data_IF_253124088358
#
_entry.id   IF_253124088358
#
_cell.length_a   1.000
_cell.length_b   1.000
_cell.length_c   1.000
_cell.angle_alpha   90.00
_cell.angle_beta   90.00
_cell.angle_gamma   90.00
#
_symmetry.space_group_name_H-M   'P 1'
#
loop_
_entity.id
_entity.type
_entity.pdbx_description
1 polymer ?
#
# COMPACT_ATOMS: atom_id res chain seq x y z
N UNK A 1 -29.41 22.73 10.81
CA UNK A 1 -29.70 22.38 9.26
C UNK A 1 -30.29 21.16 9.38
N UNK A 2 -31.42 21.06 9.91
CA UNK A 2 -32.15 19.49 9.97
C UNK A 2 -33.28 19.16 9.02
N UNK A 3 -32.70 18.18 8.43
CA UNK A 3 -34.30 17.55 7.56
C UNK A 3 -34.24 17.73 5.98
N UNK A 4 -33.13 18.30 5.08
CA UNK A 4 -33.77 18.21 3.85
C UNK A 4 -34.06 16.97 3.13
N UNK A 5 -34.05 15.85 3.42
CA UNK A 5 -34.10 14.41 2.96
C UNK A 5 -35.72 14.08 2.92
N UNK A 6 -35.65 14.40 4.68
CA UNK A 6 -37.12 13.65 5.10
C UNK A 6 -38.06 13.64 4.79
N UNK A 7 -38.55 15.19 4.07
CA UNK A 7 -40.08 15.55 3.68
C UNK A 7 -40.12 15.03 2.31
N UNK A 8 -39.37 14.45 1.53
CA UNK A 8 -39.25 14.04 0.44
C UNK A 8 -39.36 12.28 -0.13
N UNK A 9 -38.40 12.10 0.47
CA UNK A 9 -38.04 10.83 0.74
C UNK A 9 -38.43 9.53 2.08
N UNK A 10 -38.68 10.29 3.23
CA UNK A 10 -39.34 9.17 4.61
C UNK A 10 -38.15 8.99 4.96
N UNK A 11 -37.80 7.86 5.30
CA UNK A 11 -36.57 8.03 6.53
C UNK A 11 -35.77 6.87 5.18
N UNK A 12 -34.36 8.19 5.25
CA UNK A 12 -33.19 7.33 4.56
C UNK A 12 -32.09 6.67 4.92
N UNK A 13 -31.28 5.70 4.39
CA UNK A 13 -30.51 5.37 4.95
C UNK A 13 -29.17 5.58 3.90
N UNK A 14 -28.12 6.18 4.12
CA UNK A 14 -27.02 6.34 3.38
C UNK A 14 -25.96 5.07 3.99
N UNK A 15 -24.89 4.05 3.27
CA UNK A 15 -24.85 3.72 3.01
C UNK A 15 -23.32 3.13 2.59
N UNK A 16 -22.02 3.46 2.88
CA UNK A 16 -20.87 3.61 2.32
C UNK A 16 -20.15 1.79 2.33
N UNK A 17 -18.86 1.42 1.77
CA UNK A 17 -18.45 0.19 1.83
C UNK A 17 -17.19 0.76 1.81
N UNK A 18 -17.04 1.63 2.27
CA UNK A 18 -15.63 2.74 2.76
C UNK A 18 -16.07 3.65 3.99
N UNK A 19 -15.51 3.23 5.08
CA UNK A 19 -16.09 4.11 6.52
C UNK A 19 -15.10 5.25 6.37
N UNK A 20 -13.87 4.87 5.71
CA UNK A 20 -12.53 6.26 5.98
C UNK A 20 -12.47 7.05 4.86
N UNK A 21 -11.37 7.67 4.90
CA UNK A 21 -11.21 8.41 3.51
C UNK A 21 -12.10 9.05 2.49
N UNK A 22 -12.19 9.06 1.37
CA UNK A 22 -13.44 9.30 0.58
C UNK A 22 -14.82 9.37 0.99
N UNK A 23 -14.96 8.27 2.11
CA UNK A 23 -16.06 7.42 2.63
C UNK A 23 -16.99 8.79 3.23
N UNK A 24 -15.68 9.17 4.35
CA UNK A 24 -16.00 10.05 5.82
C UNK A 24 -16.53 11.73 5.54
N UNK A 25 -16.89 12.09 4.70
CA UNK A 25 -17.12 13.39 4.00
C UNK A 25 -18.64 13.50 3.99
N UNK A 26 -19.32 12.12 2.84
CA UNK A 26 -20.12 12.26 2.55
C UNK A 26 -21.33 10.90 3.83
N UNK A 27 -20.30 10.42 4.92
CA UNK A 27 -21.15 10.17 6.03
C UNK A 27 -21.28 11.20 6.93
N UNK A 28 -20.31 12.15 6.84
CA UNK A 28 -21.25 13.57 7.71
C UNK A 28 -21.69 14.14 7.51
N UNK A 29 -21.98 14.53 6.16
CA UNK A 29 -23.11 14.71 5.22
C UNK A 29 -24.40 14.21 5.83
N UNK A 30 -24.43 13.13 5.17
CA UNK A 30 -25.69 12.26 5.62
C UNK A 30 -26.15 12.42 7.10
N UNK A 31 -25.13 12.70 8.43
CA UNK A 31 -24.95 12.97 9.11
C UNK A 31 -25.46 13.85 9.61
N UNK A 32 -25.50 15.05 9.60
CA UNK A 32 -25.61 16.79 9.34
C UNK A 32 -27.10 16.77 8.63
N UNK A 33 -27.48 16.37 7.42
CA UNK A 33 -28.94 16.08 7.24
C UNK A 33 -29.72 15.27 7.88
N UNK A 34 -29.49 14.70 8.80
CA UNK A 34 -30.50 13.53 9.76
C UNK A 34 -30.58 12.49 9.02
N UNK A 35 -29.59 11.57 7.89
CA UNK A 35 -30.40 10.51 7.87
C UNK A 35 -29.48 9.66 8.36
N UNK A 36 -30.05 8.21 8.47
CA UNK A 36 -29.37 7.36 8.94
C UNK A 36 -28.19 6.64 8.42
N UNK A 37 -26.90 6.20 8.63
CA UNK A 37 -25.82 5.45 8.10
C UNK A 37 -25.68 3.88 8.47
N UNK A 38 -24.98 3.45 7.25
CA UNK A 38 -24.67 2.26 8.03
C UNK A 38 -23.71 1.86 6.78
N UNK A 39 -22.31 0.62 7.47
CA UNK A 39 -21.44 0.50 6.54
C UNK A 39 -21.22 -1.18 5.92
N UNK A 40 -21.28 -1.47 4.84
CA UNK A 40 -21.14 -3.11 4.62
C UNK A 40 -19.85 -3.01 4.25
N UNK A 41 -19.05 -4.16 5.25
CA UNK A 41 -18.01 -4.69 5.53
C UNK A 41 -17.47 -4.84 3.87
N UNK A 42 -16.41 -4.87 3.55
CA UNK A 42 -15.86 -5.15 2.15
C UNK A 42 -15.82 -6.46 1.91
N UNK A 43 -15.48 -7.90 2.58
CA UNK A 43 -15.68 -9.37 2.41
C UNK A 43 -17.28 -9.18 1.89
N UNK A 44 -18.45 -8.73 3.14
CA UNK A 44 -20.08 -8.97 2.44
C UNK A 44 -19.92 -8.59 1.07
N UNK A 45 -19.37 -7.17 0.98
CA UNK A 45 -19.39 -6.41 -0.10
C UNK A 45 -19.14 -7.36 -1.51
N UNK A 46 -17.87 -7.74 -1.71
CA UNK A 46 -17.73 -9.26 -2.15
C UNK A 46 -18.36 -10.50 -2.65
N UNK A 47 -18.73 -10.68 -1.43
CA UNK A 47 -19.48 -11.94 -1.65
C UNK A 47 -20.78 -11.67 -2.17
N UNK A 48 -21.56 -10.49 -1.59
CA UNK A 48 -22.44 -10.13 -2.53
C UNK A 48 -22.40 -10.21 -4.13
N UNK A 49 -21.40 -9.21 -4.43
CA UNK A 49 -20.85 -8.64 -5.74
C UNK A 49 -20.93 -10.06 -6.53
N UNK A 50 -19.86 -10.99 -6.04
CA UNK A 50 -20.26 -12.55 -7.07
C UNK A 50 -21.41 -13.20 -6.99
N UNK A 51 -22.08 -12.00 -6.58
CA UNK A 51 -23.87 -13.13 -6.72
C UNK A 51 -24.60 -12.43 -7.59
N UNK A 52 -24.14 -11.10 -8.45
CA UNK A 52 -24.47 -10.51 -9.83
C UNK A 52 -23.44 -10.35 -10.44
N UNK A 53 -24.45 -10.82 -11.94
CA UNK A 53 -23.20 -11.58 -13.21
C UNK A 53 -22.95 -9.81 -13.80
N UNK A 54 -21.25 -10.42 -14.21
CA UNK A 54 -20.43 -8.96 -15.17
C UNK A 54 -18.99 -9.01 -14.80
N UNK A 55 -18.33 -9.04 -15.16
CA UNK A 55 -16.81 -8.73 -15.06
C UNK A 55 -16.17 -7.63 -14.68
N UNK A 56 -16.02 -6.59 -15.21
CA UNK A 56 -16.11 -5.42 -14.75
C UNK A 56 -16.27 -4.66 -13.55
N UNK A 57 -15.17 -4.28 -12.89
CA UNK A 57 -15.34 -3.47 -11.97
C UNK A 57 -15.76 -1.75 -12.14
N UNK A 58 -17.14 -1.74 -11.91
CA UNK A 58 -17.39 -0.18 -12.38
C UNK A 58 -18.25 0.70 -11.08
N UNK A 59 -18.35 1.54 -10.55
CA UNK A 59 -18.58 2.40 -9.27
C UNK A 59 -20.06 2.31 -10.15
N UNK A 60 -20.66 2.28 -10.95
CA UNK A 60 -22.49 2.29 -11.06
C UNK A 60 -22.94 0.73 -10.61
N UNK A 61 -21.97 0.04 -10.89
CA UNK A 61 -21.62 -1.46 -10.21
C UNK A 61 -21.94 -1.89 -8.76
N UNK A 62 -20.50 -1.26 -8.42
CA UNK A 62 -20.32 -1.40 -6.67
C UNK A 62 -21.75 -0.25 -6.28
N UNK A 63 -22.22 0.70 -6.51
CA UNK A 63 -23.57 1.31 -5.48
C UNK A 63 -24.70 0.30 -5.94
N UNK A 64 -24.83 -0.21 -7.35
CA UNK A 64 -26.07 -0.82 -7.14
C UNK A 64 -25.94 -2.20 -5.67
N UNK A 65 -24.60 -2.82 -6.09
CA UNK A 65 -24.26 -4.08 -5.45
C UNK A 65 -24.72 -4.03 -3.60
N UNK A 66 -24.41 -2.30 -3.29
CA UNK A 66 -24.40 -1.84 -2.33
C UNK A 66 -26.02 -1.56 -1.80
N UNK A 67 -26.47 -1.21 -2.52
CA UNK A 67 -27.92 -0.93 -2.38
C UNK A 67 -28.82 -1.89 -2.55
N UNK A 68 -28.76 -3.25 -3.32
CA UNK A 68 -29.36 -3.69 -3.49
C UNK A 68 -29.03 -5.34 -1.96
N UNK A 69 -27.72 -5.27 -1.78
CA UNK A 69 -27.38 -6.09 -0.59
C UNK A 69 -28.13 -5.31 0.71
N UNK A 70 -28.38 -4.11 0.57
CA UNK A 70 -28.91 -3.07 1.94
C UNK A 70 -30.36 -3.72 1.74
N UNK A 71 -31.01 -3.64 0.90
CA UNK A 71 -32.83 -3.78 0.81
C UNK A 71 -32.73 -5.02 1.11
N UNK A 72 -32.05 -6.02 0.66
CA UNK A 72 -32.21 -7.73 0.65
C UNK A 72 -31.61 -8.07 1.87
N UNK A 73 -30.64 -7.86 2.09
CA UNK A 73 -29.82 -8.33 3.48
C UNK A 73 -29.20 -7.46 4.64
N UNK A 74 -30.25 -6.55 5.07
CA UNK A 74 -30.75 -5.77 5.77
C UNK A 74 -29.88 -5.77 7.51
N UNK A 75 -29.31 -7.56 7.69
CA UNK A 75 -28.27 -7.69 8.47
C UNK A 75 -26.77 -7.93 8.57
N UNK A 76 -26.82 -8.30 7.13
CA UNK A 76 -25.02 -7.50 6.72
C UNK A 76 -24.53 -6.07 6.75
N UNK A 77 -25.25 -5.53 7.23
CA UNK A 77 -24.65 -3.76 7.31
C UNK A 77 -24.64 -3.69 8.88
N UNK A 78 -23.54 -2.70 9.26
CA UNK A 78 -22.87 -2.63 10.05
C UNK A 78 -23.44 -0.56 10.57
N UNK A 79 -24.12 -0.84 11.32
CA UNK A 79 -24.71 0.50 12.10
C UNK A 79 -23.70 1.29 12.48
N UNK A 80 -23.30 2.00 12.03
CA UNK A 80 -22.19 3.59 12.25
C UNK A 80 -22.86 4.28 13.52
N UNK A 81 -22.60 4.43 14.47
CA UNK A 81 -23.56 5.13 15.99
C UNK A 81 -23.24 6.69 15.73
N UNK A 82 -23.63 6.82 16.31
CA UNK A 82 -23.83 8.81 15.83
C UNK A 82 -22.78 9.75 16.82
N UNK A 83 -22.16 9.21 17.46
CA UNK A 83 -21.11 10.33 18.02
C UNK A 83 -20.40 9.16 19.05
N UNK A 84 -18.77 9.14 17.57
CA UNK A 84 -17.23 8.76 18.52
C UNK A 84 -16.30 9.47 17.47
N UNK A 85 -16.12 10.50 18.27
CA UNK A 85 -14.97 11.38 17.83
C UNK A 85 -13.84 10.48 17.70
N UNK A 86 -13.81 9.60 18.51
CA UNK A 86 -12.54 8.20 18.46
C UNK A 86 -13.06 7.38 17.49
N UNK A 87 -14.35 6.90 16.87
CA UNK A 87 -14.07 5.96 15.54
C UNK A 87 -13.54 7.16 14.36
N UNK A 88 -14.27 8.12 14.48
CA UNK A 88 -13.65 9.62 13.69
C UNK A 88 -12.14 9.44 13.52
N UNK A 89 -11.35 9.56 14.58
CA UNK A 89 -9.75 9.35 14.95
C UNK A 89 -9.48 8.42 14.24
N UNK A 90 -9.90 7.28 15.06
CA UNK A 90 -9.69 5.35 13.98
C UNK A 90 -9.49 5.44 12.83
N UNK A 91 -10.71 5.98 12.14
CA UNK A 91 -10.90 6.08 10.68
C UNK A 91 -9.87 6.57 9.73
N UNK A 92 -9.39 7.86 10.46
CA UNK A 92 -8.72 8.79 9.93
C UNK A 92 -6.97 8.13 10.57
N UNK A 93 -6.67 7.67 10.94
CA UNK A 93 -5.02 6.66 11.21
C UNK A 93 -5.64 5.76 10.45
N UNK A 94 -6.45 4.72 10.66
CA UNK A 94 -6.91 3.53 9.68
C UNK A 94 -6.31 3.76 8.26
N UNK A 95 -7.14 5.27 7.70
CA UNK A 95 -6.89 5.83 6.24
C UNK A 95 -5.06 5.69 6.12
N UNK A 96 -5.01 6.31 6.76
CA UNK A 96 -3.49 6.71 6.80
C UNK A 96 -2.55 5.82 6.99
N UNK A 97 -2.78 4.49 8.04
CA UNK A 97 -1.84 3.40 7.79
C UNK A 97 -1.96 2.50 6.49
N UNK A 98 -3.27 2.82 5.68
CA UNK A 98 -3.55 2.02 4.48
C UNK A 98 -2.86 3.24 3.73
N UNK A 99 -2.68 4.22 3.21
CA UNK A 99 -1.89 5.01 2.50
C UNK A 99 -0.58 4.32 2.59
N UNK A 100 -0.12 4.84 3.69
CA UNK A 100 1.23 4.32 3.82
C UNK A 100 2.02 2.97 3.22
N UNK A 101 0.87 1.89 3.83
CA UNK A 101 1.27 0.70 3.08
C UNK A 101 1.03 1.04 1.83
N UNK A 102 -0.11 1.29 1.07
CA UNK A 102 0.02 1.74 -0.64
C UNK A 102 1.61 2.34 -0.91
N UNK A 103 1.91 3.25 -0.60
CA UNK A 103 3.24 3.61 -0.95
C UNK A 103 4.30 2.62 -0.77
N UNK A 104 4.71 1.85 0.69
CA UNK A 104 5.81 0.63 0.73
C UNK A 104 5.25 0.09 -0.57
N UNK A 105 4.13 -0.71 -0.53
CA UNK A 105 3.86 -1.28 -1.53
C UNK A 105 4.53 -0.89 -3.26
N UNK A 106 4.39 0.35 -3.77
CA UNK A 106 4.28 0.83 -4.62
C UNK A 106 6.10 1.23 -4.89
N UNK A 107 6.38 2.07 -4.11
CA UNK A 107 7.79 1.95 -3.59
C UNK A 107 8.63 0.94 -4.07
N UNK A 108 8.35 -0.55 -3.56
CA UNK A 108 8.94 -2.07 -3.51
C UNK A 108 8.70 -2.02 -4.91
N UNK A 109 7.55 -2.64 -5.18
CA UNK A 109 7.32 -2.77 -6.77
C UNK A 109 8.22 -1.65 -8.02
N UNK A 110 8.26 -0.27 -8.05
CA UNK A 110 8.97 0.56 -8.54
C UNK A 110 10.44 -0.26 -8.66
N UNK A 111 10.72 -0.28 -7.32
CA UNK A 111 12.22 -0.82 -6.86
C UNK A 111 13.00 -2.62 -7.62
N UNK A 112 11.50 -3.06 -7.40
CA UNK A 112 11.60 -4.39 -8.28
C UNK A 112 11.71 -4.28 -9.71
N UNK A 113 11.13 -3.82 -10.26
CA UNK A 113 10.96 -3.27 -11.71
C UNK A 113 12.34 -2.35 -12.29
N UNK A 114 12.96 -1.56 -11.34
CA UNK A 114 14.44 -1.24 -12.48
C UNK A 114 15.06 -2.27 -12.12
N UNK A 115 15.31 -2.75 -10.50
CA UNK A 115 16.25 -3.51 -10.47
C UNK A 115 16.02 -5.22 -11.42
N UNK A 116 14.98 -5.32 -12.05
CA UNK A 116 14.76 -6.46 -12.65
C UNK A 116 15.30 -5.91 -14.33
N UNK A 117 14.71 -4.66 -14.67
CA UNK A 117 15.28 -4.42 -16.02
C UNK A 117 17.00 -3.91 -15.80
N UNK A 118 17.32 -3.38 -15.05
CA UNK A 118 18.72 -3.23 -15.06
C UNK A 118 20.05 -4.68 -14.79
N UNK A 119 19.78 -5.40 -13.66
CA UNK A 119 19.86 -6.18 -13.00
C UNK A 119 19.19 -7.71 -12.42
N UNK A 120 18.47 -8.18 -13.46
CA UNK A 120 17.38 -9.06 -12.67
C UNK A 120 18.08 -9.96 -11.68
N UNK A 121 19.72 -10.96 -12.06
CA UNK A 121 20.15 -12.03 -11.08
C UNK A 121 20.26 -11.21 -9.19
N UNK A 122 20.88 -9.64 -9.60
CA UNK A 122 20.56 -8.80 -8.31
C UNK A 122 19.34 -8.81 -7.60
N UNK A 123 18.57 -8.29 -8.75
CA UNK A 123 16.85 -8.31 -8.04
C UNK A 123 17.03 -9.74 -7.49
N UNK A 124 17.14 -10.73 -8.01
CA UNK A 124 16.75 -12.11 -7.51
C UNK A 124 17.04 -11.88 -5.75
N UNK A 125 18.29 -11.46 -5.56
CA UNK A 125 19.01 -12.02 -4.12
C UNK A 125 18.28 -10.66 -3.66
N UNK A 126 18.27 -9.21 -3.65
CA UNK A 126 17.81 -8.33 -3.12
C UNK A 126 16.05 -8.09 -2.70
N UNK A 127 15.60 -8.62 -4.04
CA UNK A 127 13.96 -8.03 -3.87
C UNK A 127 13.20 -8.70 -2.95
N UNK A 128 13.57 -10.16 -2.52
CA UNK A 128 13.27 -10.27 -1.36
C UNK A 128 13.64 -9.84 0.44
N UNK A 129 14.48 -8.98 0.14
CA UNK A 129 14.93 -8.41 1.03
C UNK A 129 14.86 -6.88 1.06
N UNK A 130 14.42 -6.10 0.77
CA UNK A 130 14.25 -4.83 0.27
C UNK A 130 13.31 -4.22 1.80
N UNK A 131 12.14 -5.21 2.13
CA UNK A 131 12.13 -5.22 3.54
C UNK A 131 12.79 -4.46 4.59
N UNK A 132 14.11 -4.97 4.70
CA UNK A 132 15.34 -4.90 5.71
C UNK A 132 15.68 -3.64 5.60
N UNK A 133 16.25 -2.97 6.66
CA UNK A 133 16.93 -1.59 6.63
C UNK A 133 18.09 -1.48 5.86
N UNK A 134 18.89 -3.00 6.26
CA UNK A 134 20.56 -2.70 5.74
C UNK A 134 20.07 -3.11 4.20
N UNK A 135 19.55 -3.87 3.71
CA UNK A 135 18.93 -3.80 2.02
C UNK A 135 18.94 -2.07 1.66
N UNK A 136 17.87 -1.10 2.32
CA UNK A 136 17.71 -0.03 2.01
C UNK A 136 18.53 0.69 2.27
N UNK A 137 19.76 0.67 3.38
CA UNK A 137 20.81 1.44 3.52
C UNK A 137 22.01 1.06 2.70
N UNK A 138 22.13 -0.11 1.79
CA UNK A 138 22.70 -0.89 1.03
C UNK A 138 22.51 0.11 -0.36
N UNK A 139 21.15 0.23 -0.57
CA UNK A 139 20.65 0.75 -2.12
C UNK A 139 20.06 2.37 -1.90
N UNK A 140 20.63 2.82 -0.95
CA UNK A 140 20.23 4.51 -0.51
C UNK A 140 21.68 5.33 -0.88
N UNK A 141 22.55 4.02 -0.44
CA UNK A 141 23.94 4.81 -0.45
C UNK A 141 24.36 4.28 -1.47
N UNK A 142 24.22 2.82 -2.16
CA UNK A 142 24.81 2.80 -3.60
C UNK A 142 24.19 1.78 -4.27
N UNK A 143 22.94 2.56 -4.96
CA UNK A 143 21.74 1.72 -5.49
C UNK A 143 22.21 1.21 -6.78
N UNK A 144 23.20 1.30 -7.63
CA UNK A 144 23.58 0.73 -8.42
C UNK A 144 24.69 -0.96 -8.11
N UNK A 145 24.42 -1.56 -9.29
CA UNK A 145 25.10 -2.98 -9.74
C UNK A 145 26.88 -2.30 -9.93
N UNK A 146 27.09 -1.22 -10.74
CA UNK A 146 28.75 -0.76 -10.48
C UNK A 146 28.90 -0.21 -9.06
N UNK A 147 28.28 0.50 -8.50
CA UNK A 147 28.59 1.47 -7.14
C UNK A 147 28.67 0.56 -5.98
N UNK A 148 27.90 -0.86 -6.22
CA UNK A 148 27.97 -2.17 -5.26
C UNK A 148 29.46 -3.00 -5.50
N UNK A 149 29.78 -3.29 -6.54
CA UNK A 149 30.90 -3.63 -6.84
C UNK A 149 32.13 -3.15 -6.67
N UNK A 150 32.21 -1.66 -6.74
CA UNK A 150 33.58 -0.97 -6.51
C UNK A 150 33.33 -0.58 -5.10
N UNK A 151 32.60 -0.96 -4.23
CA UNK A 151 32.24 -0.63 -2.89
C UNK A 151 33.34 -1.79 -2.52
N UNK A 152 33.26 -3.04 -3.04
CA UNK A 152 33.93 -4.21 -2.63
C UNK A 152 33.33 -4.97 -1.07
N UNK A 153 33.15 -6.20 -1.65
CA UNK A 153 33.00 -7.25 -0.14
C UNK A 153 32.46 -6.83 0.81
N UNK A 154 34.50 -6.57 1.35
CA UNK A 154 34.62 -6.09 3.11
C UNK A 154 33.35 -5.56 3.24
N UNK A 155 33.29 -3.85 2.71
CA UNK A 155 32.62 -2.79 2.52
C UNK A 155 31.06 -2.87 2.92
N UNK A 156 30.78 -4.21 1.79
CA UNK A 156 29.04 -3.86 1.76
C UNK A 156 28.86 -5.10 2.56
N UNK A 157 29.84 -5.66 3.78
CA UNK A 157 29.84 -6.44 4.68
C UNK A 157 29.55 -5.48 5.62
N UNK A 158 30.45 -4.90 5.80
CA UNK A 158 30.32 -4.08 7.25
C UNK A 158 29.50 -3.08 7.14
N UNK A 159 29.20 -2.38 6.15
CA UNK A 159 27.54 -1.62 5.99
C UNK A 159 26.31 -2.66 6.53
N UNK A 160 26.55 -3.62 6.01
CA UNK A 160 25.30 -4.70 6.00
C UNK A 160 24.79 -4.74 7.78
N UNK A 161 26.41 -4.91 8.07
CA UNK A 161 26.26 -5.41 9.72
C UNK A 161 25.80 -4.29 10.66
N UNK A 162 26.60 -2.69 10.33
CA UNK A 162 26.31 -1.68 10.84
C UNK A 162 24.72 -1.15 10.85
N UNK A 163 23.92 -1.81 9.50
CA UNK A 163 22.45 -1.72 9.63
C UNK A 163 21.82 -3.09 9.69
N UNK A 164 21.76 -3.67 11.02
CA UNK A 164 21.29 -5.02 11.54
C UNK A 164 21.41 -6.08 10.94
N UNK A 165 22.38 -6.59 9.99
CA UNK A 165 22.03 -7.73 9.18
C UNK A 165 23.11 -8.85 10.07
N UNK A 166 22.67 -9.79 10.31
CA UNK A 166 23.31 -11.16 11.36
C UNK A 166 23.69 -12.18 10.21
N UNK A 167 23.19 -12.10 8.97
CA UNK A 167 23.89 -12.48 7.63
C UNK A 167 24.45 -12.15 7.40
N UNK A 168 25.40 -10.93 7.55
CA UNK A 168 25.93 -10.19 6.49
C UNK A 168 26.73 -10.73 5.44
N UNK A 169 27.52 -11.60 5.98
CA UNK A 169 28.51 -12.41 4.85
C UNK A 169 28.07 -13.22 4.27
N UNK A 170 26.84 -13.96 4.54
CA UNK A 170 26.32 -15.09 3.49
C UNK A 170 25.78 -13.72 2.47
N UNK A 171 24.92 -13.08 2.88
CA UNK A 171 24.33 -12.08 1.80
C UNK A 171 25.00 -11.46 0.92
N UNK A 172 26.13 -10.74 1.29
CA UNK A 172 27.64 -10.31 0.57
C UNK A 172 27.79 -11.29 -0.11
N UNK A 173 28.04 -12.83 0.16
CA UNK A 173 28.46 -13.55 -1.04
C UNK A 173 27.56 -13.56 -2.06
N UNK A 174 25.76 -13.95 -1.50
CA UNK A 174 24.91 -13.98 -2.46
C UNK A 174 25.55 -12.46 -3.79
N UNK A 175 25.21 -11.47 -2.77
CA UNK A 175 25.33 -10.31 -3.40
C UNK A 175 26.20 -10.23 -4.74
N UNK A 176 27.51 -10.60 -4.52
CA UNK A 176 28.84 -10.61 -5.31
C UNK A 176 28.35 -11.86 -6.58
N UNK A 177 28.21 -12.81 -6.25
CA UNK A 177 27.87 -13.90 -7.13
C UNK A 177 26.78 -13.47 -8.11
N UNK A 178 25.80 -12.91 -7.30
CA UNK A 178 24.77 -12.66 -8.49
C UNK A 178 24.89 -11.53 -9.58
N UNK A 179 26.39 -10.23 -8.69
CA UNK A 179 26.94 -9.55 -9.61
C UNK A 179 27.80 -10.28 -10.72
N UNK A 180 28.18 -10.95 -9.89
CA UNK A 180 29.00 -12.25 -11.33
C UNK A 180 28.09 -12.87 -12.56
N UNK A 181 27.22 -12.96 -12.04
CA UNK A 181 26.67 -13.98 -12.70
C UNK A 181 26.05 -13.10 -14.16
N UNK A 182 25.90 -11.68 -14.33
CA UNK A 182 25.47 -10.62 -15.45
C UNK A 182 26.71 -10.30 -16.00
N UNK A 183 26.77 -10.59 -17.22
CA UNK A 183 28.27 -10.40 -18.27
C UNK A 183 27.68 -9.05 -18.62
N UNK A 184 26.64 -8.95 -18.72
CA UNK A 184 26.22 -7.69 -20.04
C UNK A 184 25.49 -6.08 -19.09
N UNK A 185 25.80 -5.17 -19.47
CA UNK A 185 25.61 -3.64 -19.37
C UNK A 185 23.82 -3.47 -20.15
N UNK A 186 22.97 -3.31 -18.88
CA UNK A 186 21.40 -3.03 -20.23
C UNK A 186 21.93 -1.16 -20.12
N UNK A 187 21.40 -0.95 -21.17
CA UNK A 187 21.51 0.74 -21.14
C UNK A 187 20.34 1.30 -20.64
N UNK A 188 20.56 2.35 -19.91
CA UNK A 188 20.37 3.05 -18.46
C UNK A 188 20.59 2.32 -17.11
N UNK A 189 21.05 2.05 -17.11
CA UNK A 189 21.96 1.24 -15.78
C UNK A 189 22.73 2.50 -14.84
N UNK A 190 23.20 3.26 -15.46
CA UNK A 190 23.88 4.20 -15.19
C UNK A 190 22.78 5.53 -14.69
N UNK A 191 21.92 5.99 -15.50
CA UNK A 191 20.66 6.77 -14.83
C UNK A 191 19.52 5.99 -13.62
N UNK A 192 19.94 4.71 -13.86
CA UNK A 192 19.20 3.87 -12.71
C UNK A 192 19.63 4.34 -11.46
N UNK A 193 20.81 4.40 -11.48
CA UNK A 193 21.73 4.73 -10.30
C UNK A 193 22.01 6.00 -9.62
N UNK A 194 20.81 6.83 -10.63
CA UNK A 194 20.34 8.19 -9.90
C UNK A 194 18.93 8.08 -9.11
N UNK A 195 18.03 7.04 -9.91
CA UNK A 195 16.81 6.88 -8.96
C UNK A 195 16.36 5.69 -8.01
N UNK A 196 17.20 5.21 -8.18
CA UNK A 196 17.26 3.76 -7.04
C UNK A 196 17.55 4.60 -5.81
N UNK A 197 18.74 5.13 -5.59
CA UNK A 197 18.51 6.14 -3.86
C UNK A 197 17.49 6.91 -3.39
N UNK A 198 16.56 7.22 -4.17
CA UNK A 198 15.82 8.34 -3.91
C UNK A 198 14.35 7.21 -3.65
N UNK A 199 14.55 6.00 -4.26
CA UNK A 199 12.94 4.87 -4.11
C UNK A 199 13.50 4.58 -2.65
N UNK A 200 14.46 4.25 -2.74
CA UNK A 200 15.14 3.61 -1.26
C UNK A 200 14.82 4.42 -0.30
N UNK A 201 14.89 5.65 -0.56
CA UNK A 201 15.03 6.54 0.79
C UNK A 201 13.28 6.77 1.00
N UNK A 202 12.64 6.78 0.09
CA UNK A 202 11.36 6.82 0.22
C UNK A 202 10.67 5.65 0.55
N UNK A 203 10.85 4.69 0.87
CA UNK A 203 10.69 3.00 1.05
C UNK A 203 11.34 2.82 2.73
N UNK A 204 12.53 3.43 2.95
CA UNK A 204 13.02 3.76 4.35
C UNK A 204 12.11 4.47 5.19
N UNK A 205 11.94 5.58 4.51
CA UNK A 205 10.61 6.85 5.63
C UNK A 205 9.62 6.44 5.69
N UNK A 206 9.05 5.35 4.78
CA UNK A 206 7.28 5.03 5.10
C UNK A 206 7.42 3.86 5.87
N UNK A 207 8.46 3.53 6.70
CA UNK A 207 7.87 1.89 7.57
C UNK A 207 8.26 2.38 9.01
N UNK A 208 9.10 3.61 9.30
CA UNK A 208 9.12 4.13 10.90
C UNK A 208 7.82 4.18 11.37
N UNK A 209 7.09 5.09 10.18
CA UNK A 209 5.86 5.82 10.46
C UNK A 209 4.32 4.67 10.69
N UNK A 210 4.64 3.67 10.48
CA UNK A 210 3.87 2.35 10.56
C UNK A 210 3.83 2.00 12.10
N UNK A 211 5.00 2.57 12.88
CA UNK A 211 4.82 1.52 14.52
C UNK A 211 4.11 2.40 15.28
#
# INVERSE_FOLDING_TARGET
MSGAFRPKFGTVLVIVDQVANIGALPLTVARAAGCRVAYLPGLSMRRAADLYPGEAKTDARDAFVIAETARTMPHTLRAIDRDDETLAALTMLTGYDNDLAGEVNRATNRLRGLLSQIHPSLERVLGKRLAYPYVQALLQRHGSPAKIRKLGRARVEALLKANGSRKAHHLTTEIFEALDEQTLVVPGTETSALIIPGLAAQLGAARPSRR
#
